data_IF_505012535035
#
_entry.id   IF_505012535035
#
_cell.length_a   1.000
_cell.length_b   1.000
_cell.length_c   1.000
_cell.angle_alpha   90.00
_cell.angle_beta   90.00
_cell.angle_gamma   90.00
#
_symmetry.space_group_name_H-M   'P 1'
#
loop_
_entity.id
_entity.type
_entity.pdbx_description
1 polymer ?
#
# COMPACT_ATOMS: atom_id res chain seq x y z
N UNK A 1 -28.26 57.21 -64.37
CA UNK A 1 -28.79 56.09 -63.53
C UNK A 1 -28.00 55.22 -63.70
N UNK A 2 -26.57 54.97 -64.60
CA UNK A 2 -25.64 54.37 -64.16
C UNK A 2 -24.78 54.20 -63.61
N UNK A 3 -24.67 55.62 -63.14
CA UNK A 3 -23.54 55.75 -61.89
C UNK A 3 -23.72 55.23 -60.83
N UNK A 4 -25.31 55.40 -60.22
CA UNK A 4 -25.75 55.11 -58.57
C UNK A 4 -25.75 53.63 -58.75
N UNK A 5 -25.67 52.52 -59.80
CA UNK A 5 -25.61 51.00 -59.35
C UNK A 5 -24.37 50.56 -59.37
N UNK A 6 -23.15 51.11 -59.71
CA UNK A 6 -21.76 50.86 -59.56
C UNK A 6 -21.64 51.74 -58.19
N UNK A 7 -22.03 51.93 -57.10
CA UNK A 7 -21.59 52.44 -56.14
C UNK A 7 -22.00 51.83 -54.97
N UNK A 8 -23.67 51.08 -55.25
CA UNK A 8 -23.58 49.99 -54.35
C UNK A 8 -23.00 48.70 -54.46
N UNK A 9 -22.80 48.32 -55.83
CA UNK A 9 -21.37 47.15 -56.16
C UNK A 9 -20.51 47.26 -55.27
N UNK A 10 -19.88 48.08 -55.21
CA UNK A 10 -18.85 48.42 -54.59
C UNK A 10 -18.70 48.45 -53.11
N UNK A 11 -19.67 49.01 -52.85
CA UNK A 11 -20.11 48.91 -50.93
C UNK A 11 -20.35 47.75 -50.64
N UNK A 12 -21.39 46.83 -51.85
CA UNK A 12 -21.36 45.47 -50.92
C UNK A 12 -20.37 44.40 -50.91
N UNK A 13 -19.26 44.80 -51.77
CA UNK A 13 -17.92 44.00 -51.77
C UNK A 13 -17.16 44.43 -51.03
N UNK A 14 -17.25 45.24 -49.92
CA UNK A 14 -16.33 46.13 -48.94
C UNK A 14 -16.60 45.47 -47.53
N UNK A 15 -18.15 45.37 -47.73
CA UNK A 15 -18.62 45.10 -46.36
C UNK A 15 -18.25 43.37 -46.16
N UNK A 16 -19.05 42.70 -47.34
CA UNK A 16 -17.88 40.58 -47.62
C UNK A 16 -16.52 40.64 -47.40
N UNK A 17 -15.93 41.47 -47.33
CA UNK A 17 -14.57 41.02 -46.94
C UNK A 17 -13.66 41.17 -45.27
N UNK A 18 -14.76 41.92 -45.04
CA UNK A 18 -14.53 42.29 -43.15
C UNK A 18 -14.99 41.62 -41.90
N UNK A 19 -16.04 40.70 -42.55
CA UNK A 19 -16.56 39.59 -41.80
C UNK A 19 -15.82 37.79 -42.12
N UNK A 20 -14.77 37.93 -42.30
CA UNK A 20 -14.37 36.81 -42.79
C UNK A 20 -12.70 36.37 -42.36
N UNK A 21 -12.67 37.80 -41.47
CA UNK A 21 -11.06 37.87 -40.63
C UNK A 21 -10.95 37.63 -39.08
N UNK A 22 -12.23 37.52 -38.55
CA UNK A 22 -12.63 37.42 -36.54
C UNK A 22 -12.86 36.22 -36.31
N UNK A 23 -12.96 34.75 -37.09
CA UNK A 23 -12.70 33.80 -35.88
C UNK A 23 -11.56 32.72 -35.87
N UNK A 24 -10.63 33.37 -35.83
CA UNK A 24 -9.42 32.17 -35.00
C UNK A 24 -9.74 32.20 -33.56
N UNK A 25 -10.35 31.07 -33.19
CA UNK A 25 -11.01 30.63 -31.83
C UNK A 25 -9.64 30.17 -31.46
N UNK A 26 -9.77 30.96 -30.80
CA UNK A 26 -8.09 30.30 -29.80
C UNK A 26 -9.03 29.15 -28.91
N UNK A 27 -8.59 27.83 -29.46
CA UNK A 27 -9.07 26.75 -28.37
C UNK A 27 -7.79 27.13 -27.54
N UNK A 28 -8.13 27.31 -26.15
CA UNK A 28 -7.14 27.44 -24.93
C UNK A 28 -7.68 26.31 -24.86
N UNK A 29 -6.34 25.47 -24.88
CA UNK A 29 -5.99 24.39 -23.97
C UNK A 29 -5.77 24.38 -22.91
N UNK A 30 -6.96 24.37 -21.99
CA UNK A 30 -6.80 24.10 -20.55
C UNK A 30 -5.51 22.74 -19.97
N UNK A 31 -4.09 22.98 -19.88
CA UNK A 31 -3.86 21.64 -19.51
C UNK A 31 -4.52 21.83 -18.12
N UNK A 32 -5.04 20.14 -18.45
CA UNK A 32 -5.39 19.46 -17.16
C UNK A 32 -4.76 19.06 -15.72
N UNK A 33 -4.80 20.02 -15.31
CA UNK A 33 -3.72 19.62 -13.75
C UNK A 33 -3.37 18.68 -13.74
N UNK A 34 -1.86 17.91 -13.56
CA UNK A 34 -1.28 16.47 -13.03
C UNK A 34 -1.95 16.68 -12.00
N UNK A 35 -2.59 16.93 -11.21
CA UNK A 35 -3.54 17.05 -10.04
C UNK A 35 -4.55 15.48 -10.00
N UNK A 36 -4.72 15.13 -11.22
CA UNK A 36 -5.70 14.52 -11.50
C UNK A 36 -5.42 12.98 -11.35
N UNK A 37 -4.27 13.24 -12.30
CA UNK A 37 -3.32 11.87 -12.12
C UNK A 37 -3.30 10.99 -10.86
N UNK A 38 -2.53 11.84 -9.92
CA UNK A 38 -2.47 11.23 -8.52
C UNK A 38 -3.74 11.12 -7.81
N UNK A 39 -4.56 11.43 -7.80
CA UNK A 39 -6.10 11.52 -7.11
C UNK A 39 -6.30 9.88 -7.87
N UNK A 40 -6.24 9.71 -8.92
CA UNK A 40 -6.59 8.75 -9.34
C UNK A 40 -5.71 6.95 -9.11
N UNK A 41 -4.65 7.07 -8.69
CA UNK A 41 -3.59 6.25 -8.38
C UNK A 41 -3.82 6.25 -6.47
N UNK A 42 -4.53 7.11 -5.86
CA UNK A 42 -5.15 6.59 -4.50
C UNK A 42 -6.29 5.98 -4.53
N UNK A 43 -7.26 6.11 -5.34
CA UNK A 43 -8.45 5.41 -5.05
C UNK A 43 -8.70 3.78 -4.99
N UNK A 44 -7.57 3.40 -5.49
CA UNK A 44 -7.35 1.95 -5.26
C UNK A 44 -7.53 1.00 -4.32
N UNK A 45 -7.18 2.32 -2.57
CA UNK A 45 -6.35 1.51 -1.88
C UNK A 45 -5.35 0.72 -1.51
N UNK A 46 -5.08 0.93 -2.39
CA UNK A 46 -3.20 -0.16 -3.03
C UNK A 46 -2.19 0.68 -2.17
N UNK A 47 -1.22 0.26 -1.21
CA UNK A 47 -0.41 1.45 -0.78
C UNK A 47 0.86 1.73 -1.99
N UNK A 48 1.39 3.38 -2.52
CA UNK A 48 2.20 3.06 -3.02
C UNK A 48 3.63 3.36 -1.89
N UNK A 49 4.50 2.63 -2.28
CA UNK A 49 5.93 2.79 -1.31
C UNK A 49 6.47 3.47 -1.84
N UNK A 50 6.45 3.26 -3.32
CA UNK A 50 7.97 3.94 -4.36
C UNK A 50 7.27 4.97 -4.61
N UNK A 51 8.39 6.09 -4.89
CA UNK A 51 8.23 7.05 -6.15
C UNK A 51 8.22 6.94 -7.13
N UNK A 52 6.66 7.41 -7.74
CA UNK A 52 6.76 7.11 -8.98
C UNK A 52 7.62 7.84 -10.37
N UNK A 53 8.23 9.03 -9.91
CA UNK A 53 8.81 10.00 -10.46
C UNK A 53 10.19 9.49 -10.60
N UNK A 54 10.63 8.74 -9.54
CA UNK A 54 12.12 7.94 -9.25
C UNK A 54 12.39 7.19 -10.46
N UNK A 55 12.82 8.03 -11.49
CA UNK A 55 13.48 6.72 -12.59
C UNK A 55 14.89 6.12 -11.70
N UNK A 56 14.83 4.81 -10.96
CA UNK A 56 15.48 3.84 -10.69
C UNK A 56 16.58 3.44 -12.01
N UNK A 57 17.83 4.03 -11.87
CA UNK A 57 19.28 3.18 -12.82
C UNK A 57 18.53 1.56 -12.66
N UNK A 58 18.93 1.28 -13.91
CA UNK A 58 18.23 -0.40 -13.94
C UNK A 58 19.98 -0.77 -13.32
N UNK A 59 19.88 -1.81 -12.67
CA UNK A 59 21.03 -2.52 -12.18
C UNK A 59 21.86 -3.22 -13.07
N UNK A 60 23.21 -3.96 -12.91
CA UNK A 60 23.54 -4.94 -13.83
C UNK A 60 22.78 -5.88 -13.18
N UNK A 61 22.33 -6.89 -13.97
CA UNK A 61 21.79 -8.23 -13.57
C UNK A 61 22.57 -9.35 -14.82
N UNK A 62 23.42 -8.40 -15.25
CA UNK A 62 24.15 -9.74 -15.87
C UNK A 62 24.61 -10.86 -15.55
N UNK A 63 25.66 -10.93 -14.21
CA UNK A 63 25.83 -11.90 -13.08
C UNK A 63 25.02 -12.65 -12.41
N UNK A 64 23.52 -12.62 -12.72
CA UNK A 64 22.82 -12.81 -11.60
C UNK A 64 21.67 -14.49 -13.09
N UNK A 65 22.16 -15.43 -12.41
CA UNK A 65 21.66 -16.47 -13.26
C UNK A 65 20.65 -16.82 -12.59
N UNK A 66 20.34 -16.85 -11.22
CA UNK A 66 19.38 -17.92 -10.60
C UNK A 66 19.52 -16.28 -9.22
N UNK A 67 17.98 -16.97 -8.24
CA UNK A 67 17.89 -16.18 -7.22
C UNK A 67 17.16 -17.10 -6.29
N UNK A 68 18.04 -17.29 -4.96
CA UNK A 68 17.65 -18.30 -3.77
C UNK A 68 16.30 -17.43 -3.39
N UNK A 69 15.17 -17.63 -3.20
CA UNK A 69 14.57 -17.16 -1.91
C UNK A 69 14.01 -17.91 -0.83
N UNK A 70 14.21 -17.58 0.31
CA UNK A 70 13.06 -18.38 1.22
C UNK A 70 12.06 -17.26 1.96
N UNK A 71 11.17 -17.71 2.54
CA UNK A 71 9.66 -17.38 3.17
C UNK A 71 9.21 -18.47 4.36
N UNK A 72 8.92 -17.39 4.68
CA UNK A 72 8.07 -18.41 6.07
C UNK A 72 6.57 -19.05 5.28
N UNK A 73 6.32 -19.76 6.22
CA UNK A 73 5.04 -20.85 5.59
C UNK A 73 4.19 -20.93 6.80
N UNK A 74 4.18 -20.39 8.24
CA UNK A 74 2.91 -20.91 8.82
C UNK A 74 2.51 -19.28 9.17
N UNK A 75 2.93 -18.01 8.14
CA UNK A 75 1.80 -16.69 7.95
C UNK A 75 0.68 -16.32 7.23
N UNK A 76 -0.51 -17.01 7.44
CA UNK A 76 -1.50 -16.63 5.62
C UNK A 76 -1.55 -15.25 6.30
N UNK A 77 -2.22 -14.30 5.16
CA UNK A 77 -1.93 -15.16 3.82
C UNK A 77 -0.88 -14.46 2.94
N UNK A 78 0.31 -14.35 4.03
CA UNK A 78 1.50 -13.59 3.04
C UNK A 78 2.64 -15.08 2.52
N UNK A 79 2.72 -16.38 3.43
CA UNK A 79 3.69 -17.25 3.27
C UNK A 79 2.74 -18.16 4.23
N UNK A 80 2.15 -19.40 3.26
CA UNK A 80 1.95 -20.75 3.96
C UNK A 80 1.77 -21.77 2.92
N UNK A 81 1.82 -23.19 3.45
CA UNK A 81 1.56 -24.45 2.77
C UNK A 81 -0.02 -24.38 2.32
N UNK A 82 -0.39 -24.51 1.36
CA UNK A 82 -1.68 -25.04 1.34
C UNK A 82 -1.89 -26.10 1.17
N UNK A 83 -3.66 -26.61 1.31
CA UNK A 83 -4.10 -28.38 1.52
C UNK A 83 -3.55 -28.85 0.38
N UNK A 84 -3.00 -28.55 -0.49
CA UNK A 84 -2.34 -29.40 -1.49
C UNK A 84 -1.05 -29.37 -1.59
N UNK A 85 -0.22 -29.18 -0.68
CA UNK A 85 1.28 -29.04 -0.88
C UNK A 85 1.71 -28.15 -1.23
N UNK A 86 1.29 -26.91 -1.49
CA UNK A 86 2.48 -26.24 -1.97
C UNK A 86 2.60 -25.08 -1.66
N UNK A 87 3.41 -24.24 -1.85
CA UNK A 87 3.78 -23.11 -0.83
C UNK A 87 3.04 -21.74 -1.61
N UNK A 88 2.40 -21.31 -0.96
CA UNK A 88 1.68 -19.90 -1.81
C UNK A 88 1.32 -18.75 -0.84
N UNK A 89 1.27 -17.65 -1.31
CA UNK A 89 0.98 -16.57 -0.26
C UNK A 89 1.37 -15.16 -1.20
N UNK A 90 0.69 -14.11 -0.66
CA UNK A 90 1.18 -12.98 -1.11
C UNK A 90 3.03 -13.00 -1.42
N UNK A 91 3.89 -13.04 -0.43
CA UNK A 91 5.30 -13.17 -0.26
C UNK A 91 5.95 -14.16 -1.30
N UNK A 92 5.35 -15.27 -1.08
CA UNK A 92 5.82 -16.40 -2.49
C UNK A 92 4.84 -15.90 -4.01
N UNK A 93 4.01 -15.01 -4.44
CA UNK A 93 3.79 -14.57 -5.53
C UNK A 93 4.55 -13.56 -5.52
N UNK A 94 4.78 -12.57 -4.68
CA UNK A 94 5.42 -11.43 -5.10
C UNK A 94 7.13 -12.11 -5.46
N UNK A 95 7.76 -12.94 -4.63
CA UNK A 95 8.63 -13.73 -5.49
C UNK A 95 8.73 -14.36 -6.33
N UNK A 96 7.86 -14.75 -7.02
CA UNK A 96 7.79 -15.24 -7.93
C UNK A 96 7.09 -13.91 -9.35
N UNK A 97 7.30 -13.44 -9.22
CA UNK A 97 6.95 -11.85 -9.56
C UNK A 97 8.46 -11.26 -9.47
N UNK A 98 8.95 -11.18 -8.83
CA UNK A 98 9.97 -10.27 -8.58
C UNK A 98 11.55 -11.08 -9.91
N UNK A 99 10.98 -12.50 -9.83
CA UNK A 99 11.57 -13.29 -11.13
C UNK A 99 11.58 -13.33 -12.05
N UNK A 100 10.49 -13.44 -12.73
CA UNK A 100 10.00 -12.80 -13.53
C UNK A 100 9.94 -11.50 -14.53
N UNK A 101 9.85 -10.53 -13.77
CA UNK A 101 10.58 -8.96 -13.52
C UNK A 101 12.25 -9.18 -14.20
N UNK A 102 13.33 -9.49 -13.72
CA UNK A 102 14.41 -9.89 -13.91
C UNK A 102 14.44 -10.83 -14.49
N UNK A 103 13.51 -11.78 -14.73
CA UNK A 103 13.91 -13.00 -16.04
C UNK A 103 15.30 -13.76 -15.20
N UNK A 104 15.12 -14.10 -14.18
CA UNK A 104 16.21 -15.08 -13.54
C UNK A 104 15.25 -15.99 -13.66
N UNK A 105 15.86 -17.36 -12.98
CA UNK A 105 15.22 -18.61 -12.55
C UNK A 105 15.49 -18.38 -11.10
N UNK A 106 14.39 -18.69 -10.56
CA UNK A 106 14.38 -18.58 -9.23
C UNK A 106 14.28 -20.06 -8.59
N UNK A 107 14.68 -20.45 -6.96
CA UNK A 107 13.87 -21.29 -5.79
C UNK A 107 13.14 -20.59 -5.03
N UNK A 108 12.26 -20.92 -4.85
CA UNK A 108 11.32 -20.40 -3.45
C UNK A 108 10.74 -21.24 -2.49
N UNK A 109 11.78 -21.46 -1.31
CA UNK A 109 11.60 -22.70 0.03
C UNK A 109 11.37 -21.94 1.24
N UNK A 110 10.41 -22.73 1.61
CA UNK A 110 10.06 -22.35 2.99
C UNK A 110 11.30 -22.68 3.90
N UNK A 111 11.31 -21.49 5.31
CA UNK A 111 11.88 -21.67 6.35
C UNK A 111 11.09 -21.44 7.49
N UNK A 112 11.53 -21.94 8.62
CA UNK A 112 11.44 -21.22 9.54
C UNK A 112 11.67 -20.08 10.19
N UNK A 113 10.96 -19.25 10.40
CA UNK A 113 11.11 -17.85 10.50
C UNK A 113 12.08 -17.40 11.55
N UNK A 114 12.44 -18.20 12.52
CA UNK A 114 13.44 -17.99 13.80
C UNK A 114 14.72 -17.99 12.92
N UNK A 115 14.89 -19.00 12.19
CA UNK A 115 15.99 -19.42 10.99
C UNK A 115 16.30 -18.31 10.09
N UNK A 116 15.71 -17.80 9.46
CA UNK A 116 15.75 -17.05 7.95
C UNK A 116 16.93 -16.29 7.64
N UNK A 117 16.84 -15.36 9.34
CA UNK A 117 18.40 -14.54 9.11
C UNK A 117 19.68 -15.26 9.21
N UNK A 118 19.42 -16.01 9.93
CA UNK A 118 21.46 -17.15 10.12
C UNK A 118 20.97 -17.86 8.72
N UNK A 119 20.37 -18.11 8.03
CA UNK A 119 20.25 -18.42 6.50
C UNK A 119 20.83 -17.63 5.84
N UNK A 120 20.14 -16.47 5.71
CA UNK A 120 21.27 -15.30 4.85
C UNK A 120 22.48 -15.39 5.54
N UNK A 121 22.78 -14.97 6.35
CA UNK A 121 24.54 -14.90 6.74
C UNK A 121 25.14 -16.28 6.52
N UNK A 122 24.89 -17.13 6.33
CA UNK A 122 25.34 -18.35 5.97
C UNK A 122 25.70 -18.49 4.06
N UNK A 123 24.68 -17.35 3.67
CA UNK A 123 24.60 -17.23 2.05
C UNK A 123 24.22 -18.87 1.55
N UNK A 124 23.17 -19.38 2.21
CA UNK A 124 22.05 -20.44 2.06
C UNK A 124 21.03 -19.85 1.12
N UNK A 125 20.93 -18.75 1.08
CA UNK A 125 19.41 -17.68 0.39
C UNK A 125 20.37 -16.85 0.18
N UNK A 126 20.03 -15.95 -1.18
CA UNK A 126 19.87 -14.51 -1.66
C UNK A 126 19.25 -13.80 -1.01
N UNK A 127 18.05 -13.96 -0.87
CA UNK A 127 17.00 -12.85 -0.72
C UNK A 127 16.32 -13.69 0.56
N UNK A 128 14.77 -13.31 1.37
CA UNK A 128 14.40 -13.56 2.11
C UNK A 128 13.19 -12.51 2.42
N UNK A 129 11.99 -13.05 1.74
CA UNK A 129 10.63 -12.55 1.16
C UNK A 129 9.23 -13.30 2.76
N UNK A 130 9.66 -12.61 3.64
CA UNK A 130 8.83 -13.16 4.80
C UNK A 130 8.35 -12.18 6.08
N UNK A 131 7.71 -11.17 5.05
CA UNK A 131 7.39 -10.27 6.35
C UNK A 131 7.99 -9.83 7.54
N UNK A 132 9.28 -9.68 7.26
CA UNK A 132 10.41 -9.42 7.89
C UNK A 132 10.31 -8.26 8.31
N UNK A 133 10.14 -7.19 9.54
CA UNK A 133 10.13 -5.70 9.95
C UNK A 133 11.18 -5.27 9.97
N UNK A 134 11.01 -4.07 9.49
CA UNK A 134 12.62 -3.41 9.22
C UNK A 134 12.65 -2.58 10.73
N UNK A 135 13.62 -3.12 11.32
CA UNK A 135 14.00 -2.28 12.67
C UNK A 135 15.40 -2.43 13.04
N UNK A 136 15.70 -1.51 14.37
CA UNK A 136 17.13 -1.61 14.61
C UNK A 136 17.57 -2.95 15.32
N UNK A 137 17.06 -4.03 15.76
CA UNK A 137 17.67 -4.92 15.91
C UNK A 137 17.38 -5.51 14.52
N UNK A 138 16.88 -6.21 13.37
CA UNK A 138 16.88 -7.12 12.23
C UNK A 138 17.87 -5.85 11.11
N UNK A 139 18.21 -4.68 10.97
CA UNK A 139 18.87 -3.76 10.81
C UNK A 139 20.16 -4.67 11.10
N UNK A 140 20.69 -4.42 12.38
CA UNK A 140 22.04 -5.19 12.57
C UNK A 140 22.85 -6.32 11.84
N UNK A 141 21.82 -7.23 11.10
CA UNK A 141 22.07 -8.06 10.98
C UNK A 141 21.38 -8.60 9.61
N UNK A 142 20.90 -8.24 8.82
CA UNK A 142 20.30 -7.95 7.40
C UNK A 142 20.79 -6.41 7.17
N UNK A 143 20.64 -6.53 5.24
CA UNK A 143 20.04 -5.43 4.84
C UNK A 143 18.47 -5.39 4.18
N UNK A 144 18.11 -3.90 4.22
CA UNK A 144 16.66 -4.60 3.92
C UNK A 144 16.51 -3.35 2.37
N UNK A 145 15.84 -4.28 1.51
CA UNK A 145 15.28 -2.98 0.20
C UNK A 145 14.18 -1.74 1.15
N UNK A 146 13.90 -0.76 0.43
CA UNK A 146 12.70 -0.07 0.68
C UNK A 146 11.11 -1.56 0.93
N UNK A 147 10.52 -0.67 1.39
CA UNK A 147 9.39 -1.92 2.35
C UNK A 147 8.70 -1.89 0.84
N UNK A 148 8.33 -3.41 0.74
CA UNK A 148 7.20 -3.25 0.19
C UNK A 148 5.70 -3.50 0.94
N UNK A 149 5.62 -3.43 2.28
CA UNK A 149 4.16 -2.95 2.78
C UNK A 149 4.60 -2.36 4.24
N UNK A 150 3.41 -1.89 4.61
CA UNK A 150 3.36 -1.25 6.16
C UNK A 150 2.10 -2.15 6.81
N UNK A 151 2.59 -2.16 7.86
CA UNK A 151 1.00 -2.59 8.84
C UNK A 151 0.23 -0.95 9.64
N UNK A 152 -0.27 -0.16 8.84
CA UNK A 152 -1.14 0.57 9.40
C UNK A 152 -1.64 0.49 10.70
N UNK A 153 -1.78 1.41 11.51
CA UNK A 153 -3.08 0.83 12.49
C UNK A 153 -4.41 2.03 11.91
N UNK A 154 -5.64 0.95 12.43
CA UNK A 154 -6.74 0.96 11.86
C UNK A 154 -8.08 1.65 12.87
N UNK A 155 -9.17 2.49 12.91
CA UNK A 155 -10.21 2.63 13.49
C UNK A 155 -11.51 1.44 12.51
N UNK A 156 -11.93 0.80 13.35
CA UNK A 156 -13.32 0.23 13.01
C UNK A 156 -14.26 0.36 14.34
N UNK A 157 -15.60 0.92 13.20
CA UNK A 157 -17.02 1.19 14.47
C UNK A 157 -17.93 -0.09 13.91
N UNK A 158 -19.19 0.16 14.13
CA UNK A 158 -20.36 -1.24 13.18
C UNK A 158 -20.29 -0.10 12.22
N UNK A 159 -21.17 -0.57 11.31
CA UNK A 159 -21.47 -0.82 9.87
C UNK A 159 -23.03 0.54 10.39
N UNK A 160 -23.39 1.65 9.92
CA UNK A 160 -24.18 2.61 10.13
C UNK A 160 -23.33 4.09 11.09
N UNK A 161 -22.60 3.75 12.42
CA UNK A 161 -21.88 4.57 12.66
C UNK A 161 -21.09 5.94 12.00
N UNK A 162 -21.88 6.67 12.51
CA UNK A 162 -21.56 8.07 11.96
C UNK A 162 -19.92 8.44 12.65
N UNK A 163 -19.13 8.10 11.89
CA UNK A 163 -17.08 8.34 12.45
C UNK A 163 -16.39 8.54 11.33
N UNK A 164 -16.73 9.71 10.20
CA UNK A 164 -15.91 10.12 9.34
C UNK A 164 -14.23 10.28 9.49
N UNK A 165 -14.45 10.93 10.44
CA UNK A 165 -12.66 11.14 10.55
C UNK A 165 -12.41 11.09 12.19
N UNK A 166 -11.95 9.78 12.53
CA UNK A 166 -11.34 9.51 13.48
C UNK A 166 -9.97 10.76 14.61
N UNK A 167 -10.58 11.44 14.92
CA UNK A 167 -9.14 12.28 14.88
C UNK A 167 -8.86 12.83 16.93
N UNK A 168 -8.59 12.78 17.63
CA UNK A 168 -8.28 13.32 19.17
C UNK A 168 -9.74 13.86 19.21
N UNK A 169 -9.70 14.82 18.72
CA UNK A 169 -11.02 15.95 18.96
C UNK A 169 -12.26 15.32 18.94
N UNK A 170 -12.57 14.86 17.62
CA UNK A 170 -13.72 13.66 17.48
C UNK A 170 -13.84 12.89 18.00
N UNK A 171 -12.56 12.20 18.98
CA UNK A 171 -13.05 10.97 20.26
C UNK A 171 -12.51 10.95 21.30
N UNK A 172 -12.73 12.19 21.60
CA UNK A 172 -12.74 13.28 22.81
C UNK A 172 -13.98 13.03 23.62
N UNK A 173 -13.16 12.17 25.35
CA UNK A 173 -14.61 11.61 26.00
C UNK A 173 -15.54 10.22 25.25
N UNK A 174 -15.27 9.66 24.35
CA UNK A 174 -15.29 8.47 23.70
C UNK A 174 -14.53 7.18 24.28
N UNK A 175 -15.29 6.08 24.25
CA UNK A 175 -14.95 5.17 24.92
C UNK A 175 -14.12 4.14 23.36
N UNK A 176 -12.89 3.81 23.47
CA UNK A 176 -12.21 3.51 22.66
C UNK A 176 -11.41 2.30 22.67
N UNK A 177 -11.94 0.84 22.21
CA UNK A 177 -11.64 -0.15 22.51
C UNK A 177 -10.00 -0.77 21.50
N UNK A 178 -9.22 -1.52 21.95
CA UNK A 178 -7.82 -1.65 22.28
C UNK A 178 -7.40 -2.92 22.88
N UNK A 179 -6.18 -3.89 21.86
CA UNK A 179 -5.90 -4.86 22.70
C UNK A 179 -4.59 -4.20 23.75
N UNK A 180 -4.77 -4.66 24.78
CA UNK A 180 -3.81 -4.78 25.82
C UNK A 180 -2.24 -5.00 25.72
N UNK A 181 -1.29 -4.23 26.17
CA UNK A 181 -0.02 -4.35 25.96
C UNK A 181 0.60 -4.09 24.50
N UNK A 182 0.10 -3.53 23.51
CA UNK A 182 0.13 -3.53 22.31
C UNK A 182 0.98 -2.24 21.97
N UNK A 183 1.77 -1.95 20.77
CA UNK A 183 1.38 -0.61 20.32
C UNK A 183 0.41 0.36 20.13
N UNK A 184 -0.70 -0.27 19.83
CA UNK A 184 -1.78 0.40 18.97
C UNK A 184 -2.06 1.14 20.51
N UNK A 185 -2.02 0.50 21.91
CA UNK A 185 -2.67 1.09 23.22
C UNK A 185 -1.21 1.96 23.39
N UNK A 186 -0.40 2.20 23.15
CA UNK A 186 0.79 2.77 23.80
C UNK A 186 0.29 4.44 22.95
N UNK A 187 0.13 3.99 21.43
CA UNK A 187 -0.65 4.87 20.42
C UNK A 187 -1.56 5.86 20.93
N UNK A 188 -2.78 5.10 21.08
CA UNK A 188 -3.82 6.06 21.46
C UNK A 188 -3.80 6.82 23.35
N UNK A 189 -3.09 6.28 24.05
CA UNK A 189 -2.48 6.58 25.36
C UNK A 189 -1.84 8.25 24.80
N UNK A 190 -0.98 8.10 24.23
CA UNK A 190 -0.11 9.25 23.47
C UNK A 190 -1.14 9.82 23.24
N UNK A 191 -1.66 9.84 22.07
CA UNK A 191 -2.17 10.52 20.64
C UNK A 191 -3.53 11.26 21.25
N UNK A 192 -4.19 10.44 21.53
CA UNK A 192 -5.90 10.03 22.14
C UNK A 192 -6.42 10.25 23.55
N UNK A 193 -5.46 10.81 24.54
CA UNK A 193 -5.65 11.23 25.93
C UNK A 193 -6.63 11.89 26.15
N UNK A 194 -7.31 12.40 25.09
CA UNK A 194 -9.09 12.86 26.03
C UNK A 194 -10.04 11.73 26.08
N UNK A 195 -9.63 10.87 25.51
CA UNK A 195 -10.90 9.65 25.01
C UNK A 195 -10.50 8.18 26.32
N UNK A 196 -11.65 8.11 26.41
CA UNK A 196 -11.40 6.73 27.39
C UNK A 196 -10.87 5.22 26.76
N UNK A 197 -9.69 4.93 27.41
CA UNK A 197 -8.77 3.68 26.77
C UNK A 197 -9.30 2.37 27.12
N UNK A 198 -10.27 1.48 26.94
CA UNK A 198 -10.69 0.26 27.15
C UNK A 198 -9.97 -1.06 26.79
N UNK A 199 -9.23 -0.89 27.39
CA UNK A 199 -8.02 -2.46 27.05
C UNK A 199 -9.07 -3.94 26.98
N UNK A 200 -8.36 -4.97 26.14
CA UNK A 200 -9.00 -6.02 26.27
C UNK A 200 -7.63 -6.85 26.24
N UNK A 201 -7.26 -7.98 26.44
CA UNK A 201 -6.51 -9.12 26.81
C UNK A 201 -6.23 -9.75 25.38
N UNK A 202 -6.99 -9.92 23.89
CA UNK A 202 -6.73 -10.35 23.06
C UNK A 202 -7.69 -10.09 22.08
N UNK A 203 -7.12 -10.33 20.84
CA UNK A 203 -8.14 -9.58 19.42
C UNK A 203 -9.19 -9.54 19.42
N UNK A 204 -9.39 -10.85 19.72
CA UNK A 204 -10.81 -11.76 19.81
C UNK A 204 -11.82 -10.77 20.71
N UNK A 205 -11.15 -10.93 22.17
CA UNK A 205 -12.72 -10.41 23.12
C UNK A 205 -12.40 -8.64 22.66
N UNK A 206 -11.64 -8.00 21.94
CA UNK A 206 -11.49 -6.66 21.46
C UNK A 206 -12.88 -6.88 20.23
N UNK A 207 -12.91 -7.36 19.18
CA UNK A 207 -13.51 -7.94 17.96
C UNK A 207 -14.92 -7.83 18.63
N UNK A 208 -15.39 -9.03 19.72
CA UNK A 208 -16.35 -9.62 20.14
C UNK A 208 -17.33 -8.42 20.77
N UNK A 209 -16.36 -7.07 21.36
CA UNK A 209 -16.57 -6.48 22.09
C UNK A 209 -17.39 -5.15 21.17
N UNK A 210 -16.87 -5.02 19.90
CA UNK A 210 -17.57 -4.16 19.52
C UNK A 210 -18.70 -4.70 18.33
N UNK A 211 -18.48 -5.67 18.41
CA UNK A 211 -19.97 -6.56 17.73
C UNK A 211 -21.10 -6.84 18.55
N UNK A 212 -20.90 -6.95 19.82
CA UNK A 212 -21.69 -6.51 21.23
C UNK A 212 -22.32 -5.21 21.44
N UNK A 213 -21.60 -4.42 20.29
CA UNK A 213 -21.76 -2.84 21.10
C UNK A 213 -21.23 -2.50 22.49
N UNK A 214 -20.27 -3.28 22.59
CA UNK A 214 -19.73 -2.85 24.53
C UNK A 214 -19.16 -1.82 24.02
N UNK A 215 -18.12 -1.61 22.96
CA UNK A 215 -17.48 -0.14 22.66
C UNK A 215 -17.92 0.00 21.49
N UNK A 216 -18.25 1.46 21.02
CA UNK A 216 -18.00 2.89 19.58
C UNK A 216 -17.52 1.74 18.51
N UNK A 217 -16.06 1.84 19.21
CA UNK A 217 -14.97 2.00 18.07
C UNK A 217 -13.64 1.12 18.77
N UNK A 218 -13.69 0.63 17.72
CA UNK A 218 -12.30 0.11 18.59
C UNK A 218 -10.43 0.45 17.80
N UNK A 219 -9.71 0.29 18.17
CA UNK A 219 -8.17 0.58 17.08
C UNK A 219 -7.16 -0.98 16.98
N UNK A 220 -6.67 -0.82 15.85
CA UNK A 220 -5.56 -1.90 16.09
C UNK A 220 -5.02 -2.46 14.87
N UNK A 221 -4.49 -3.44 14.73
CA UNK A 221 -3.88 -3.83 13.41
C UNK A 221 -4.39 -3.71 11.96
N UNK A 222 -4.03 -3.16 10.85
CA UNK A 222 -4.93 -2.81 9.59
C UNK A 222 -5.14 -4.15 9.26
N UNK A 223 -4.47 -5.04 8.87
CA UNK A 223 -4.12 -6.35 8.27
C UNK A 223 -4.91 -7.00 9.12
N UNK A 224 -4.72 -7.50 10.47
CA UNK A 224 -5.22 -8.21 10.77
C UNK A 224 -7.02 -7.84 11.36
N UNK A 225 -7.23 -6.66 11.50
CA UNK A 225 -8.68 -6.16 10.70
C UNK A 225 -9.47 -6.29 9.60
N UNK A 226 -8.44 -6.37 8.43
CA UNK A 226 -9.19 -6.46 7.31
C UNK A 226 -9.69 -7.78 6.90
N UNK A 227 -8.49 -8.72 7.31
CA UNK A 227 -8.81 -9.94 7.44
C UNK A 227 -9.57 -10.44 8.35
N UNK A 228 -10.37 -9.66 9.15
CA UNK A 228 -11.33 -10.54 9.96
C UNK A 228 -12.43 -9.82 9.27
N UNK A 229 -12.74 -8.27 8.99
CA UNK A 229 -13.40 -7.86 7.92
C UNK A 229 -14.02 -8.54 7.07
N UNK A 230 -13.06 -9.06 6.33
CA UNK A 230 -13.32 -9.83 5.34
C UNK A 230 -13.95 -11.33 4.96
N UNK A 231 -13.74 -11.39 6.76
CA UNK A 231 -14.05 -13.22 6.90
C UNK A 231 -15.63 -13.04 7.26
N UNK A 232 -15.72 -14.61 7.53
CA UNK A 232 -17.41 -15.04 8.41
C UNK A 232 -17.43 -14.26 9.63
N UNK A 233 -16.71 -14.33 10.90
CA UNK A 233 -16.36 -13.79 11.77
C UNK A 233 -17.41 -12.47 11.81
N UNK A 234 -16.53 -11.77 11.10
CA UNK A 234 -17.45 -10.36 11.20
C UNK A 234 -18.89 -10.33 10.88
N UNK A 235 -19.71 -11.12 10.12
CA UNK A 235 -20.77 -11.15 9.51
C UNK A 235 -21.43 -9.89 9.04
N UNK A 236 -20.19 -9.14 8.50
CA UNK A 236 -20.49 -7.49 7.99
C UNK A 236 -21.04 -6.80 8.80
N UNK A 237 -20.84 -6.82 10.16
CA UNK A 237 -20.92 -5.92 11.28
C UNK A 237 -20.33 -4.19 10.70
N UNK A 238 -18.99 -4.95 10.58
CA UNK A 238 -18.12 -3.14 10.44
C UNK A 238 -17.54 -3.35 9.12
N UNK A 239 -17.39 -1.77 9.48
CA UNK A 239 -16.39 -1.21 8.79
C UNK A 239 -15.29 0.30 9.20
N UNK A 240 -13.95 -0.37 8.66
CA UNK A 240 -12.46 1.04 8.82
C UNK A 240 -13.50 2.44 8.31
N UNK A 241 -13.13 3.35 9.48
CA UNK A 241 -12.99 4.54 9.81
C UNK A 241 -11.84 5.56 9.54
N UNK A 242 -11.90 6.69 8.68
CA UNK A 242 -10.17 7.00 8.74
C UNK A 242 -9.11 6.64 8.06
N UNK A 243 -7.96 7.28 8.70
CA UNK A 243 -6.66 6.50 8.68
C UNK A 243 -6.17 6.88 7.37
N UNK A 244 -4.79 5.78 7.38
CA UNK A 244 -4.05 4.72 8.20
C UNK A 244 -3.15 5.88 8.60
N UNK A 245 -3.10 4.87 10.07
CA UNK A 245 -1.85 5.54 11.02
C UNK A 245 -1.04 5.34 10.54
N UNK A 246 0.42 5.78 10.61
CA UNK A 246 1.54 5.05 9.97
C UNK A 246 2.93 5.52 10.97
N UNK A 247 2.04 6.05 12.28
CA UNK A 247 4.10 6.43 12.83
C UNK A 247 4.40 5.52 13.12
N UNK A 248 5.71 5.49 12.78
CA UNK A 248 7.28 4.53 12.64
C UNK A 248 7.82 4.60 14.01
N UNK A 249 7.54 5.43 14.66
CA UNK A 249 7.79 5.10 16.31
C UNK A 249 6.80 4.04 17.12
N UNK A 250 5.78 4.19 16.69
CA UNK A 250 4.83 2.70 17.02
C UNK A 250 4.66 1.49 16.31
N UNK A 251 4.17 1.89 14.67
CA UNK A 251 3.68 1.00 13.72
C UNK A 251 5.22 -0.09 13.03
N UNK A 252 5.91 0.84 13.42
CA UNK A 252 7.53 0.63 12.40
C UNK A 252 7.64 0.52 11.13
N UNK A 253 8.50 1.05 10.91
CA UNK A 253 9.17 1.48 9.00
C UNK A 253 8.48 0.51 7.82
N UNK A 254 7.96 -0.45 8.60
CA UNK A 254 7.45 -1.50 7.26
C UNK A 254 8.15 -2.70 7.45
N UNK A 255 7.69 -3.41 6.07
CA UNK A 255 8.22 -4.65 5.98
C UNK A 255 9.18 -4.63 4.38
N UNK A 256 10.77 -5.19 4.32
CA UNK A 256 11.37 -5.24 3.50
C UNK A 256 11.75 -6.65 2.97
N UNK A 257 12.16 -7.22 2.01
CA UNK A 257 13.10 -7.88 1.79
C UNK A 257 14.11 -7.83 2.33
N UNK A 258 14.72 -8.86 2.93
CA UNK A 258 15.92 -9.13 3.49
C UNK A 258 16.96 -10.13 2.38
N UNK A 259 18.23 -9.02 2.57
CA UNK A 259 19.29 -9.66 1.80
C UNK A 259 20.77 -9.38 3.03
N UNK A 260 21.59 -10.54 2.95
CA UNK A 260 22.88 -10.36 3.46
C UNK A 260 22.98 -9.11 3.80
N UNK A 261 23.65 -8.79 4.91
CA UNK A 261 24.18 -7.76 5.39
C UNK A 261 25.39 -7.24 4.58
N UNK A 262 25.60 -5.77 4.00
CA UNK A 262 26.66 -5.47 3.23
C UNK A 262 26.17 -5.80 1.49
N UNK A 263 25.62 -6.44 1.11
CA UNK A 263 25.09 -6.68 -0.40
C UNK A 263 24.46 -5.70 -0.89
N UNK A 264 24.69 -4.76 -0.86
CA UNK A 264 24.31 -3.83 -1.69
C UNK A 264 23.09 -3.67 -2.82
N UNK A 265 24.41 -4.31 -3.70
CA UNK A 265 24.60 -5.22 -5.20
C UNK A 265 22.45 -5.92 -5.47
N UNK A 266 22.64 -6.81 -4.39
CA UNK A 266 21.00 -7.69 -4.24
C UNK A 266 20.21 -6.94 -3.93
N UNK A 267 20.71 -6.05 -3.00
CA UNK A 267 19.55 -4.99 -2.68
C UNK A 267 19.22 -4.40 -3.53
N UNK A 268 19.99 -3.68 -4.24
CA UNK A 268 19.55 -2.44 -5.61
C UNK A 268 18.58 -2.98 -6.59
N UNK A 269 19.00 -4.39 -6.87
CA UNK A 269 18.01 -5.43 -7.59
C UNK A 269 17.14 -5.40 -7.48
N UNK A 270 16.67 -5.68 -5.86
CA UNK A 270 15.33 -6.12 -5.64
C UNK A 270 14.40 -4.88 -5.21
N UNK A 271 15.32 -3.88 -5.27
CA UNK A 271 14.57 -2.65 -5.04
C UNK A 271 14.28 -1.82 -6.41
N UNK A 272 14.59 -2.27 -7.40
CA UNK A 272 14.77 -1.92 -9.09
C UNK A 272 13.00 -2.86 -9.20
N UNK A 273 13.50 -4.10 -9.05
CA UNK A 273 12.12 -4.86 -9.09
C UNK A 273 10.92 -4.56 -8.87
N UNK A 274 11.25 -4.38 -7.45
CA UNK A 274 9.56 -3.92 -6.82
C UNK A 274 9.20 -3.16 -7.61
N UNK A 275 9.90 -1.70 -7.32
CA UNK A 275 9.61 -0.70 -8.23
C UNK A 275 9.16 -1.33 -9.85
N UNK A 276 9.70 -1.53 -10.70
CA UNK A 276 9.37 -2.21 -11.86
C UNK A 276 7.39 -2.95 -11.47
N UNK A 277 7.45 -4.11 -10.97
CA UNK A 277 6.37 -4.55 -10.57
C UNK A 277 5.26 -3.70 -10.39
N UNK A 278 5.65 -2.20 -9.01
CA UNK A 278 4.81 -1.55 -8.90
C UNK A 278 4.68 -0.37 -10.11
N UNK A 279 5.32 0.37 -11.44
CA UNK A 279 5.28 0.98 -12.04
C UNK A 279 4.41 0.04 -13.08
N UNK A 280 4.21 -1.80 -13.20
CA UNK A 280 3.43 -2.11 -14.63
C UNK A 280 1.62 -2.55 -13.55
N UNK A 281 1.86 -2.15 -12.62
CA UNK A 281 0.79 -2.88 -12.12
C UNK A 281 0.44 -3.92 -11.27
N UNK A 282 1.58 -4.81 -11.38
CA UNK A 282 1.70 -6.14 -10.98
C UNK A 282 1.36 -6.35 -9.68
N UNK A 283 2.05 -5.23 -9.08
CA UNK A 283 1.97 -5.35 -7.48
C UNK A 283 1.06 -4.80 -6.76
N UNK A 284 -0.17 -4.10 -7.30
CA UNK A 284 -1.61 -4.11 -7.01
C UNK A 284 -2.61 -5.11 -7.50
N UNK A 285 -2.46 -5.50 -8.70
CA UNK A 285 -2.81 -6.83 -8.90
C UNK A 285 -2.91 -7.63 -7.54
N UNK A 286 -1.29 -8.20 -7.17
CA UNK A 286 -0.95 -9.08 -6.46
C UNK A 286 -1.47 -8.63 -5.01
N UNK A 287 -1.76 -7.47 -4.69
CA UNK A 287 -2.18 -6.71 -3.09
C UNK A 287 -3.52 -7.37 -3.00
N UNK A 288 -4.05 -6.57 -4.65
CA UNK A 288 -5.87 -7.04 -3.96
C UNK A 288 -6.30 -8.80 -4.35
N UNK A 289 -5.42 -9.41 -5.06
CA UNK A 289 -5.69 -10.96 -4.78
C UNK A 289 -5.49 -11.06 -3.48
N UNK A 290 -5.10 -10.81 -2.58
CA UNK A 290 -4.54 -11.14 -0.96
C UNK A 290 -5.32 -10.55 -0.08
N UNK A 291 -5.24 -9.26 -0.55
CA UNK A 291 -6.45 -8.13 0.52
C UNK A 291 -7.09 -7.47 -0.15
N UNK A 292 -8.60 -7.90 -0.66
CA UNK A 292 -9.77 -7.20 -1.24
C UNK A 292 -10.25 -6.34 -0.12
N UNK A 293 -10.41 -6.37 0.65
CA UNK A 293 -10.61 -4.83 1.68
C UNK A 293 -9.05 -4.31 1.90
N UNK A 294 -8.76 -3.45 1.77
CA UNK A 294 -7.73 -2.73 1.57
C UNK A 294 -7.38 -1.79 3.03
N UNK A 295 -6.37 -2.21 3.54
CA UNK A 295 -5.79 -1.59 5.10
C UNK A 295 -5.22 -0.49 5.19
N UNK A 296 -4.94 0.08 4.15
CA UNK A 296 -4.76 1.36 3.72
C UNK A 296 -5.73 2.55 4.23
#
# INVERSE_FOLDING_TARGET
>A
MRQARQRKEAFQRILLRTVLAGALAWTATVPLPALAQQAQNNASGVPMFWDPQRRLERPDTSALRSLRIITDDEYPPFGFTAADGLLTGFNVDLARAICDELKVSCTIQARRFDTILDTLDKNEADAAIASIAITPRNLARADFTQPYYRTPARFVTRTGTVLDDPRPETLAGKVIGVQARTAHEAYLQKFFSAAEIKSYDSALALRSALKRDEVPVIFGDGVSLALWLNGSDAEGCCAFRGGPFLESSYFGEGVGIAVKRDNAPMRRILDFALARLAQRGVYAELYLKYFPIGFF
#
